data_IF_478275895725
#
_entry.id   IF_478275895725
#
_cell.length_a   1.000
_cell.length_b   1.000
_cell.length_c   1.000
_cell.angle_alpha   90.00
_cell.angle_beta   90.00
_cell.angle_gamma   90.00
#
_symmetry.space_group_name_H-M   'P 1'
#
loop_
_entity.id
_entity.type
_entity.pdbx_description
1 polymer ?
#
# COMPACT_ATOMS: atom_id res chain seq x y z
N UNK A 1 -9.58 -7.77 22.22
CA UNK A 1 -8.52 -7.67 21.19
C UNK A 1 -8.59 -8.90 19.79
N UNK A 2 -9.38 -9.02 19.16
CA UNK A 2 -9.49 -10.08 17.96
C UNK A 2 -8.02 -11.09 18.04
N UNK A 3 -7.93 -12.23 18.48
CA UNK A 3 -6.87 -13.17 18.19
C UNK A 3 -6.70 -13.51 17.04
N UNK A 4 -7.49 -13.81 15.93
CA UNK A 4 -7.53 -14.01 14.90
C UNK A 4 -5.96 -13.53 13.73
N UNK A 5 -4.92 -14.02 14.32
CA UNK A 5 -3.69 -13.86 12.88
C UNK A 5 -3.89 -14.78 11.98
N UNK A 6 -4.97 -13.96 10.51
CA UNK A 6 -5.16 -14.60 9.69
C UNK A 6 -3.25 -15.70 9.09
N UNK A 7 -3.88 -16.72 9.01
CA UNK A 7 -2.38 -17.41 8.36
C UNK A 7 -1.59 -16.33 7.29
N UNK A 8 -2.57 -15.53 6.23
CA UNK A 8 -1.64 -14.73 5.33
C UNK A 8 -0.75 -13.91 6.12
N UNK A 9 -1.55 -13.32 7.20
CA UNK A 9 -0.44 -12.05 8.26
C UNK A 9 0.82 -12.39 8.72
N UNK A 10 1.00 -14.18 9.00
CA UNK A 10 2.16 -14.73 9.59
C UNK A 10 2.85 -14.63 8.20
N UNK A 11 2.57 -14.77 6.88
CA UNK A 11 3.89 -14.36 5.78
C UNK A 11 4.36 -13.10 5.81
N UNK A 12 3.42 -12.03 6.58
CA UNK A 12 4.09 -10.95 6.03
C UNK A 12 4.58 -10.32 7.18
N UNK A 13 4.89 -10.95 8.37
CA UNK A 13 5.83 -10.73 9.40
C UNK A 13 7.42 -11.31 8.68
N UNK A 14 7.38 -12.31 7.85
CA UNK A 14 8.76 -12.88 7.47
C UNK A 14 8.96 -11.81 5.97
N UNK A 15 8.33 -10.71 5.94
CA UNK A 15 8.45 -9.60 5.03
C UNK A 15 7.87 -9.86 3.26
N UNK A 16 7.23 -11.28 3.38
CA UNK A 16 6.48 -11.77 2.69
C UNK A 16 5.28 -11.18 1.85
N UNK A 17 5.61 -10.35 1.26
CA UNK A 17 3.99 -8.91 1.02
C UNK A 17 3.41 -9.16 0.29
N UNK A 18 2.20 -8.87 -0.27
CA UNK A 18 1.74 -8.96 -1.44
C UNK A 18 0.79 -7.71 -1.78
N UNK A 19 1.27 -6.77 -2.37
CA UNK A 19 0.95 -5.41 -2.83
C UNK A 19 -0.91 -5.64 -3.52
N UNK A 20 -1.16 -4.11 -3.53
CA UNK A 20 -2.75 -4.31 -4.19
C UNK A 20 -2.27 -3.94 -5.21
N UNK A 21 -3.44 -4.10 -6.34
CA UNK A 21 -3.07 -4.55 -7.99
C UNK A 21 -3.00 -3.19 -8.53
N UNK A 22 -3.86 -2.27 -7.97
CA UNK A 22 -3.14 -0.63 -8.79
C UNK A 22 -2.01 0.05 -7.79
N UNK A 23 -1.06 -0.02 -8.12
CA UNK A 23 0.04 0.62 -7.30
C UNK A 23 -0.25 2.39 -7.75
N UNK A 24 0.46 3.09 -7.02
CA UNK A 24 0.45 4.72 -7.13
C UNK A 24 1.66 5.03 -7.76
N UNK A 25 2.13 5.75 -8.79
CA UNK A 25 3.67 5.91 -9.11
C UNK A 25 3.71 7.73 -8.69
N UNK A 26 4.89 7.98 -7.87
CA UNK A 26 5.01 8.96 -7.53
C UNK A 26 7.09 9.19 -7.49
N UNK A 27 7.31 10.17 -8.03
CA UNK A 27 8.65 11.05 -8.19
C UNK A 27 9.50 9.29 -8.45
N UNK A 28 9.46 8.65 -8.96
CA UNK A 28 10.73 7.23 -9.21
C UNK A 28 9.85 6.12 -8.64
N UNK A 29 9.13 5.81 -7.54
CA UNK A 29 8.65 5.20 -6.80
C UNK A 29 7.54 4.87 -6.64
N UNK A 30 7.08 3.61 -6.97
CA UNK A 30 5.41 2.98 -6.62
C UNK A 30 5.64 2.58 -5.14
N UNK A 31 4.25 2.70 -5.01
CA UNK A 31 3.70 2.63 -3.67
C UNK A 31 2.39 1.98 -3.59
N UNK A 32 1.92 1.47 -2.69
CA UNK A 32 0.56 0.30 -2.16
C UNK A 32 0.98 0.19 -0.95
N UNK A 33 -0.28 -0.93 -0.93
CA UNK A 33 -0.54 -1.44 0.44
C UNK A 33 -1.01 -3.13 0.54
N UNK A 34 -0.29 -3.61 1.40
CA UNK A 34 -0.12 -4.92 1.59
C UNK A 34 -1.70 -5.13 1.51
N UNK A 35 -2.10 -6.61 0.70
CA UNK A 35 -3.19 -6.84 0.83
C UNK A 35 -4.04 -7.25 1.77
N UNK A 36 -2.30 -8.33 2.43
CA UNK A 36 -3.44 -9.39 3.84
C UNK A 36 -2.75 -8.32 4.64
N UNK A 37 -2.09 -8.13 5.37
CA UNK A 37 -1.73 -6.44 6.83
C UNK A 37 -1.97 -5.05 6.26
N UNK A 38 -1.95 -4.89 5.37
CA UNK A 38 -2.34 -3.37 5.27
C UNK A 38 -1.14 -2.41 5.29
N UNK A 39 -0.19 -3.01 5.52
CA UNK A 39 1.07 -2.39 5.55
C UNK A 39 1.59 -1.10 4.22
N UNK A 40 1.88 -0.33 4.45
CA UNK A 40 2.71 0.48 3.51
C UNK A 40 3.76 -0.22 2.29
N UNK A 41 3.83 -0.13 1.43
CA UNK A 41 5.09 -0.62 0.46
C UNK A 41 5.67 0.16 -0.37
N UNK A 42 7.00 0.14 -0.63
CA UNK A 42 7.27 1.01 -1.81
C UNK A 42 8.40 0.25 -2.57
N UNK A 43 8.40 0.37 -3.94
CA UNK A 43 9.51 0.01 -4.64
C UNK A 43 9.81 1.19 -5.87
N UNK A 44 11.49 0.89 -6.32
CA UNK A 44 11.46 1.70 -7.27
C UNK A 44 11.74 0.64 -8.67
N UNK A 45 11.67 1.42 -9.51
CA UNK A 45 11.43 0.83 -10.86
C UNK A 45 11.86 -1.29 -11.18
N UNK A 46 13.29 -0.87 -10.69
CA UNK A 46 14.19 -2.30 -10.50
C UNK A 46 13.53 -2.47 -9.05
N UNK A 47 13.59 -2.48 -8.03
CA UNK A 47 13.63 -2.67 -6.86
C UNK A 47 12.14 -3.81 -6.80
N UNK A 48 12.58 -4.43 -6.00
CA UNK A 48 11.53 -5.29 -4.75
C UNK A 48 10.40 -4.37 -3.86
N UNK A 49 9.22 -4.84 -3.76
CA UNK A 49 8.22 -4.14 -2.99
C UNK A 49 9.03 -4.25 -1.20
N UNK A 50 8.67 -3.69 -0.81
CA UNK A 50 9.31 -3.73 0.81
C UNK A 50 8.61 -2.25 1.76
N UNK A 51 8.58 -2.45 2.94
CA UNK A 51 8.02 -1.63 3.98
C UNK A 51 9.24 -0.44 3.87
N UNK A 52 9.02 0.67 4.10
CA UNK A 52 9.60 1.57 4.11
C UNK A 52 10.20 1.59 5.59
N UNK A 53 11.71 1.27 5.88
CA UNK A 53 12.00 2.06 6.72
C UNK A 53 12.41 3.20 7.48
N UNK A 54 12.13 3.70 8.62
CA UNK A 54 12.45 5.21 9.13
C UNK A 54 11.17 5.81 8.41
N UNK A 55 10.39 5.73 7.53
CA UNK A 55 9.53 6.20 6.88
C UNK A 55 8.54 6.22 7.24
N UNK A 56 6.78 7.02 6.58
CA UNK A 56 5.98 6.43 6.41
C UNK A 56 5.50 7.05 4.88
N UNK A 57 4.41 6.63 4.10
CA UNK A 57 3.55 6.91 3.27
C UNK A 57 2.59 7.39 3.58
N UNK A 58 2.55 8.58 2.87
CA UNK A 58 1.13 9.64 3.35
C UNK A 58 -0.16 9.47 1.96
N UNK A 59 -0.92 9.23 2.15
CA UNK A 59 -2.02 8.52 0.89
C UNK A 59 -2.97 9.94 1.54
N UNK A 60 -3.17 10.91 -0.06
CA UNK A 60 -3.76 12.04 -0.22
C UNK A 60 -5.32 11.06 -0.38
N UNK A 61 -5.99 11.75 0.54
CA UNK A 61 -7.86 11.51 0.16
C UNK A 61 -8.37 11.66 -1.28
N UNK A 62 -8.59 10.70 -1.66
CA UNK A 62 -9.44 11.09 -3.00
C UNK A 62 -10.57 11.54 -2.82
N UNK A 63 -10.68 13.26 -2.79
CA UNK A 63 -11.55 13.69 -3.25
C UNK A 63 -12.62 12.97 -3.83
N UNK A 64 -13.60 12.96 -3.69
CA UNK A 64 -15.05 11.94 -5.23
C UNK A 64 -14.64 13.98 -5.77
N UNK A 65 -14.90 13.73 -6.84
CA UNK A 65 -14.73 14.31 -8.07
C UNK A 65 -16.30 14.79 -8.06
N UNK A 66 -16.62 16.42 -7.42
CA UNK A 66 -17.67 16.95 -7.01
C UNK A 66 -18.70 16.66 -9.09
N UNK A 67 -19.72 16.35 -8.98
CA UNK A 67 -20.35 16.52 -10.05
C UNK A 67 -19.94 17.94 -10.91
N UNK A 68 -19.72 18.16 -11.91
CA UNK A 68 -19.75 19.23 -12.77
C UNK A 68 -20.88 19.49 -12.78
N UNK A 69 -21.00 21.09 -11.82
CA UNK A 69 -22.78 21.81 -12.43
C UNK A 69 -22.97 21.79 -13.44
N UNK A 70 -23.95 21.59 -14.32
CA UNK A 70 -24.47 21.36 -15.26
C UNK A 70 -24.29 20.16 -16.49
N UNK A 71 -25.25 19.27 -16.59
CA UNK A 71 -25.34 18.52 -17.72
C UNK A 71 -26.97 18.07 -17.24
#
# INVERSE_FOLDING_TARGET
MSIWSNPAELLCRLGRHKPAPDPVWNRGYWFSSCTRCGLDLVRTAAGRWHVPKGRKVVWKQKRPRGKRPGK
#
